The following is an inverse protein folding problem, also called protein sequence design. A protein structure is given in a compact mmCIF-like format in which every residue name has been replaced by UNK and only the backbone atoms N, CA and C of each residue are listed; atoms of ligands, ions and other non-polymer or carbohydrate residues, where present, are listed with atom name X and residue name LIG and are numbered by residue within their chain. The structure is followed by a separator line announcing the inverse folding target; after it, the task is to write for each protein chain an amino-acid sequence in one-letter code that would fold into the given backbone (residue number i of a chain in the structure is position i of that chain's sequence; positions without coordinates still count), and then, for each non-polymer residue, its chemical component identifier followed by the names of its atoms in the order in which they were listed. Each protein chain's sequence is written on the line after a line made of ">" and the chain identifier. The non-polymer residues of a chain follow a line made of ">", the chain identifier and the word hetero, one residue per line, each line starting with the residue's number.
data_IF_647111568094
#
_entry.id   IF_647111568094
#
_cell.length_a   1.000
_cell.length_b   1.000
_cell.length_c   1.000
_cell.angle_alpha   90.00
_cell.angle_beta   90.00
_cell.angle_gamma   90.00
#
_symmetry.space_group_name_H-M   'P 1'
#
loop_
_entity.id
_entity.type
_entity.pdbx_description
1 polymer ?
#
# COMPACT_ATOMS: atom_id res chain seq x y z
N UNK A 1 6.72 24.90 -11.71
CA UNK A 1 7.69 24.58 -10.75
C UNK A 1 6.94 24.86 -9.98
N UNK A 2 6.12 23.86 -8.86
CA UNK A 2 5.19 24.16 -8.39
C UNK A 2 5.98 23.66 -7.11
N UNK A 3 6.12 24.36 -6.22
CA UNK A 3 6.17 23.75 -4.53
C UNK A 3 5.54 22.44 -4.13
N UNK A 4 6.22 21.79 -3.97
CA UNK A 4 6.16 20.87 -3.05
C UNK A 4 5.77 20.92 -1.40
N UNK A 5 4.59 21.39 -1.09
CA UNK A 5 4.48 21.93 0.19
C UNK A 5 5.20 21.27 1.50
N UNK A 6 5.79 22.21 2.19
CA UNK A 6 6.81 22.26 2.99
C UNK A 6 6.04 21.31 4.05
N UNK A 7 6.74 20.02 4.32
CA UNK A 7 6.54 19.09 5.14
C UNK A 7 7.17 17.89 5.25
N UNK A 8 7.61 17.56 4.10
CA UNK A 8 8.05 15.84 3.10
C UNK A 8 9.13 15.55 3.84
N UNK A 9 8.90 14.43 4.05
CA UNK A 9 9.72 12.98 3.66
C UNK A 9 10.81 13.50 2.58
N UNK A 10 12.29 14.00 3.47
CA UNK A 10 13.44 13.74 2.38
C UNK A 10 13.95 12.95 1.88
N UNK A 11 14.03 12.19 3.23
CA UNK A 11 15.33 11.11 3.26
C UNK A 11 15.12 10.01 3.71
N UNK A 12 16.41 9.19 3.86
CA UNK A 12 16.04 8.15 4.82
C UNK A 12 16.16 8.21 6.53
N UNK A 13 16.59 9.78 6.94
CA UNK A 13 16.30 9.88 8.31
C UNK A 13 15.66 10.53 8.67
N UNK A 14 14.44 10.67 7.82
CA UNK A 14 13.47 11.38 8.01
C UNK A 14 12.42 10.24 8.45
N UNK A 15 12.52 8.77 8.19
CA UNK A 15 11.79 7.65 8.42
C UNK A 15 11.49 7.77 9.94
N UNK A 16 10.22 7.53 10.42
CA UNK A 16 10.07 7.30 11.87
C UNK A 16 9.40 5.71 12.19
N UNK A 17 9.75 5.75 13.21
CA UNK A 17 9.60 4.29 14.14
C UNK A 17 8.01 3.64 13.65
N UNK A 18 7.38 2.94 13.08
CA UNK A 18 6.40 2.29 12.80
C UNK A 18 5.93 1.73 11.50
N UNK A 19 7.45 3.17 10.66
CA UNK A 19 6.92 3.62 9.31
C UNK A 19 7.15 1.93 8.55
N UNK A 20 6.00 1.11 7.76
CA UNK A 20 6.13 0.11 6.85
C UNK A 20 7.47 0.59 5.25
N UNK A 21 8.32 -1.11 6.01
CA UNK A 21 9.00 -0.95 4.51
C UNK A 21 8.84 -2.14 4.00
N UNK A 22 9.04 -1.94 2.79
CA UNK A 22 9.74 -3.12 1.39
C UNK A 22 10.80 -3.43 1.23
N UNK A 23 11.68 -4.60 1.80
CA UNK A 23 12.98 -5.00 1.32
C UNK A 23 12.85 -5.72 0.08
N UNK A 24 13.46 -5.36 -1.16
CA UNK A 24 12.92 -5.99 -2.34
C UNK A 24 13.96 -6.91 -2.50
N UNK A 25 14.31 -8.06 -2.64
CA UNK A 25 15.39 -8.84 -2.94
C UNK A 25 15.76 -9.17 -4.74
N UNK A 26 16.64 -8.95 -5.62
CA UNK A 26 16.49 -8.83 -6.71
C UNK A 26 18.05 -10.04 -7.44
N UNK A 27 17.76 -11.02 -7.75
CA UNK A 27 18.39 -11.86 -8.58
C UNK A 27 18.78 -11.69 -9.81
N UNK A 28 19.82 -10.87 -10.23
CA UNK A 28 20.04 -10.03 -11.53
C UNK A 28 18.74 -8.90 -12.07
N UNK A 29 19.33 -8.75 -13.11
CA UNK A 29 18.76 -7.13 -13.35
C UNK A 29 17.00 -7.47 -14.00
N UNK A 30 16.46 -8.69 -14.13
CA UNK A 30 15.13 -8.94 -14.72
C UNK A 30 14.06 -9.62 -13.65
N UNK A 31 15.16 -10.24 -12.69
CA UNK A 31 14.11 -11.24 -12.11
C UNK A 31 13.14 -10.11 -10.92
N UNK A 32 11.51 -11.13 -11.46
CA UNK A 32 10.85 -10.45 -10.07
C UNK A 32 11.13 -10.36 -9.00
N UNK A 33 11.27 -9.44 -7.93
CA UNK A 33 11.65 -9.44 -6.63
C UNK A 33 11.24 -10.18 -5.92
N UNK A 34 11.79 -11.00 -4.80
CA UNK A 34 11.12 -11.39 -3.70
C UNK A 34 11.03 -10.06 -2.76
N UNK A 35 10.00 -9.75 -2.05
CA UNK A 35 9.47 -8.70 -0.89
C UNK A 35 9.56 -9.18 0.46
N UNK A 36 10.24 -8.71 1.42
CA UNK A 36 9.99 -8.64 2.71
C UNK A 36 9.81 -7.71 3.60
N UNK A 37 8.36 -7.65 4.22
CA UNK A 37 7.32 -6.90 4.63
C UNK A 37 8.30 -6.64 5.92
N UNK A 38 8.31 -5.30 6.77
CA UNK A 38 8.82 -4.61 7.95
C UNK A 38 8.72 -3.03 8.16
N UNK A 39 9.53 -3.20 9.64
CA UNK A 39 8.82 -1.61 10.06
C UNK A 39 10.08 -1.26 10.69
N UNK A 40 10.30 0.13 10.64
CA UNK A 40 11.35 0.84 10.67
C UNK A 40 11.08 1.15 12.69
N UNK A 41 12.33 0.40 13.18
CA UNK A 41 12.47 0.96 14.44
C UNK A 41 13.18 2.18 14.84
N UNK A 42 14.15 2.39 14.50
CA UNK A 42 14.74 3.47 14.58
C UNK A 42 15.61 4.09 12.85
N UNK A 43 15.99 5.51 13.01
CA UNK A 43 16.65 6.35 11.63
C UNK A 43 17.78 6.52 12.09
N UNK A 44 18.59 6.38 11.22
CA UNK A 44 20.17 7.12 10.98
C UNK A 44 20.40 8.40 9.64
N UNK A 45 21.23 8.85 9.70
CA UNK A 45 21.81 9.51 8.69
C UNK A 45 22.00 8.93 7.38
N UNK A 46 22.03 7.72 7.07
CA UNK A 46 22.60 7.03 6.19
C UNK A 46 21.79 5.73 5.72
N UNK A 47 20.70 5.48 6.94
CA UNK A 47 20.20 4.04 7.20
C UNK A 47 18.95 3.72 7.81
N UNK A 48 18.16 2.84 7.98
CA UNK A 48 17.13 2.18 9.47
C UNK A 48 17.94 1.40 9.36
N UNK A 49 17.25 0.97 10.67
CA UNK A 49 17.27 -0.44 11.68
C UNK A 49 15.67 -0.67 11.17
N UNK A 50 15.31 -1.98 10.95
CA UNK A 50 14.15 -2.55 10.71
C UNK A 50 14.12 -4.03 11.61
N UNK A 51 12.88 -3.71 11.61
CA UNK A 51 12.40 -5.44 11.60
C UNK A 51 11.48 -6.19 10.79
N UNK A 52 11.83 -7.17 10.14
CA UNK A 52 11.60 -7.86 9.34
C UNK A 52 11.61 -9.47 9.58
N UNK A 53 10.36 -9.97 9.79
CA UNK A 53 10.04 -10.93 10.10
C UNK A 53 9.83 -12.25 8.69
N UNK A 54 10.37 -13.11 8.40
CA UNK A 54 10.55 -13.17 6.86
C UNK A 54 9.64 -14.16 7.04
N UNK A 55 8.82 -14.71 5.92
CA UNK A 55 7.23 -15.37 5.96
C UNK A 55 8.16 -16.95 5.71
N UNK A 56 7.24 -18.05 6.06
CA UNK A 56 8.27 -19.57 5.93
C UNK A 56 8.63 -19.51 4.56
N UNK A 57 10.06 -20.16 4.27
CA UNK A 57 10.66 -20.95 3.45
C UNK A 57 11.54 -19.55 2.66
N UNK A 58 11.40 -17.89 3.19
CA UNK A 58 12.19 -17.15 2.85
C UNK A 58 13.06 -16.75 3.73
N UNK A 59 14.24 -15.89 3.18
CA UNK A 59 15.53 -16.07 4.19
C UNK A 59 16.42 -14.55 3.42
N UNK A 60 16.83 -13.55 4.00
CA UNK A 60 17.06 -12.64 3.95
C UNK A 60 18.99 -12.52 3.85
N UNK A 61 19.81 -12.98 2.74
CA UNK A 61 20.68 -13.43 2.16
C UNK A 61 21.86 -12.46 2.02
N UNK A 62 22.07 -11.87 3.43
CA UNK A 62 23.47 -10.80 3.33
C UNK A 62 24.51 -10.69 2.50
N UNK A 63 25.16 -11.76 2.40
CA UNK A 63 26.59 -12.18 1.33
C UNK A 63 26.30 -12.37 0.33
N UNK A 64 25.15 -12.90 -0.47
CA UNK A 64 25.27 -13.17 -1.76
C UNK A 64 25.62 -12.54 -2.83
N UNK A 65 26.93 -12.35 -3.41
CA UNK A 65 27.42 -11.16 -4.72
C UNK A 65 26.33 -11.28 -5.65
N UNK A 66 25.45 -12.52 -5.96
CA UNK A 66 24.09 -11.82 -7.04
C UNK A 66 22.72 -11.55 -7.02
N UNK A 67 22.78 -11.26 -5.21
CA UNK A 67 21.41 -10.73 -4.96
C UNK A 67 21.70 -8.62 -4.57
N UNK A 68 21.33 -8.08 -5.12
CA UNK A 68 20.79 -6.54 -5.00
C UNK A 68 19.41 -6.33 -4.14
N UNK A 69 20.08 -5.13 -3.22
CA UNK A 69 18.75 -5.08 -2.32
C UNK A 69 17.92 -3.67 -2.90
N UNK A 70 17.06 -3.41 -2.65
CA UNK A 70 15.80 -2.26 -2.99
C UNK A 70 15.23 -1.96 -2.00
N UNK A 71 14.99 -1.25 -1.43
CA UNK A 71 13.93 -0.17 -0.20
C UNK A 71 13.28 0.99 -0.42
N UNK A 72 12.22 0.69 0.00
CA UNK A 72 11.05 0.64 -0.19
C UNK A 72 10.20 1.92 0.90
N UNK A 73 9.87 2.84 1.25
CA UNK A 73 9.00 3.29 1.91
C UNK A 73 8.22 4.51 1.07
N UNK A 74 6.65 3.75 1.62
CA UNK A 74 5.65 4.60 0.87
C UNK A 74 4.73 5.70 2.22
N UNK A 75 5.54 7.21 1.62
CA UNK A 75 4.68 7.93 2.47
C UNK A 75 3.70 9.30 1.34
N UNK A 76 2.65 9.29 1.97
CA UNK A 76 1.90 10.21 1.65
C UNK A 76 1.49 10.34 0.09
N UNK A 77 1.66 9.09 -0.36
CA UNK A 77 1.38 8.37 -1.23
C UNK A 77 2.30 8.26 -2.80
N UNK A 78 3.68 8.47 -1.85
CA UNK A 78 4.59 8.66 -2.72
C UNK A 78 5.49 7.71 -2.56
N UNK A 79 6.03 6.79 -3.57
CA UNK A 79 6.73 5.77 -2.87
C UNK A 79 8.64 6.00 -3.23
N UNK A 80 9.15 5.88 -1.79
CA UNK A 80 10.70 6.43 -2.37
C UNK A 80 11.18 5.04 -2.19
N UNK A 81 12.15 5.10 -3.40
CA UNK A 81 12.58 3.51 -3.49
C UNK A 81 14.50 3.47 -3.55
N UNK A 82 15.10 3.30 -2.95
CA UNK A 82 16.77 3.34 -2.54
C UNK A 82 17.00 2.19 -3.19
N UNK A 83 17.70 1.85 -4.11
CA UNK A 83 18.58 0.91 -5.07
C UNK A 83 19.47 0.68 -4.47
N UNK A 84 20.16 -0.67 -4.60
CA UNK A 84 21.42 -0.82 -4.60
C UNK A 84 21.88 -0.67 -2.83
N UNK A 85 20.81 -1.15 -1.75
CA UNK A 85 21.24 -0.76 -0.58
C UNK A 85 21.70 -1.72 0.21
N UNK A 86 22.34 -1.51 1.19
CA UNK A 86 23.78 -2.72 1.98
C UNK A 86 22.22 -3.23 3.28
N UNK A 87 22.74 -4.56 3.33
CA UNK A 87 22.06 -5.40 4.28
C UNK A 87 22.51 -5.86 5.19
N UNK A 88 22.71 -5.77 6.66
CA UNK A 88 23.76 -6.33 7.61
C UNK A 88 22.77 -6.84 8.71
N UNK A 89 22.84 -7.82 9.30
CA UNK A 89 22.46 -8.30 10.94
C UNK A 89 21.98 -6.84 11.62
N UNK A 90 21.53 -6.48 12.43
CA UNK A 90 21.35 -5.65 13.76
C UNK A 90 21.53 -6.53 14.83
N UNK A 91 23.12 -6.83 15.27
CA UNK A 91 22.72 -8.39 16.06
C UNK A 91 22.52 -7.45 17.51
N UNK A 92 22.59 -6.44 17.87
CA UNK A 92 22.17 -5.72 19.12
C UNK A 92 20.64 -5.39 19.53
N UNK A 93 19.94 -5.32 18.12
CA UNK A 93 18.42 -5.13 17.98
C UNK A 93 17.50 -6.39 18.38
N UNK A 94 17.65 -7.88 18.94
CA UNK A 94 17.21 -8.47 18.62
C UNK A 94 16.88 -9.74 17.43
N UNK A 95 16.64 -10.64 17.36
CA UNK A 95 16.31 -11.62 16.01
C UNK A 95 15.28 -10.87 15.20
N UNK A 96 15.74 -10.75 13.93
CA UNK A 96 14.30 -10.74 12.94
C UNK A 96 15.00 -8.84 12.91
N UNK A 97 16.13 -8.15 13.43
CA UNK A 97 16.21 -7.15 13.19
C UNK A 97 17.76 -7.05 12.19
N UNK A 98 17.76 -6.12 11.13
CA UNK A 98 18.31 -5.30 9.88
C UNK A 98 18.88 -3.96 9.92
N UNK A 99 20.30 -3.74 9.78
CA UNK A 99 20.41 -2.41 9.17
C UNK A 99 20.30 -2.58 7.98
N UNK A 100 19.67 -1.46 6.99
CA UNK A 100 19.69 -1.49 5.58
C UNK A 100 20.40 0.50 5.63
N UNK A 101 21.73 0.38 4.59
CA UNK A 101 22.07 1.74 4.60
C UNK A 101 22.37 1.76 3.32
N UNK A 102 21.86 3.19 2.95
CA UNK A 102 21.63 3.87 1.52
C UNK A 102 22.88 4.53 1.32
N UNK A 103 23.08 4.61 0.41
CA UNK A 103 24.16 5.21 -0.10
C UNK A 103 24.01 6.65 -1.31
N UNK A 104 22.45 6.27 -1.37
CA UNK A 104 22.06 7.88 -2.90
C UNK A 104 20.90 8.30 -2.08
N UNK A 105 20.19 9.11 -3.05
CA UNK A 105 18.78 9.52 -2.55
C UNK A 105 17.40 8.72 -3.37
N UNK A 106 16.70 8.55 -2.90
CA UNK A 106 15.68 8.16 -2.88
C UNK A 106 15.17 8.79 -4.93
N UNK A 107 14.43 7.16 -5.54
CA UNK A 107 14.27 7.80 -6.34
C UNK A 107 12.22 8.08 -6.02
N UNK A 108 11.71 8.95 -6.38
CA UNK A 108 10.79 9.26 -5.59
C UNK A 108 9.66 8.58 -6.97
N UNK A 109 8.35 8.15 -6.86
CA UNK A 109 7.58 7.89 -7.93
C UNK A 109 5.85 7.67 -7.22
N UNK A 110 5.40 8.67 -7.73
CA UNK A 110 3.97 8.56 -7.34
C UNK A 110 3.36 7.54 -8.19
N UNK A 111 3.15 6.23 -7.27
CA UNK A 111 2.50 5.45 -7.64
C UNK A 111 1.02 5.54 -8.15
N UNK A 112 0.43 6.47 -7.65
CA UNK A 112 -1.21 6.50 -8.03
C UNK A 112 -1.40 7.66 -8.78
N UNK A 113 -2.39 7.87 -9.68
CA UNK A 113 -3.21 8.20 -10.54
C UNK A 113 -4.12 9.43 -10.28
N UNK A 114 -4.52 8.83 -9.07
CA UNK A 114 -5.88 9.62 -9.15
C UNK A 114 -5.46 9.86 -7.42
N UNK A 115 -5.56 10.58 -6.18
CA UNK A 115 -5.58 11.17 -4.67
C UNK A 115 -6.85 9.68 -4.08
N UNK A 116 -6.73 9.42 -2.89
CA UNK A 116 -7.07 8.68 -2.41
C UNK A 116 -8.25 9.90 -1.58
N UNK A 117 -9.66 9.68 -1.12
CA UNK A 117 -9.97 10.37 0.16
C UNK A 117 -10.42 9.11 1.07
N UNK A 118 -10.15 8.90 1.84
CA UNK A 118 -10.93 8.54 3.14
C UNK A 118 -11.99 8.82 3.41
N UNK A 119 -12.72 7.51 3.80
CA UNK A 119 -14.39 7.64 3.68
C UNK A 119 -15.12 6.85 4.81
N UNK A 120 -16.22 6.92 5.67
CA UNK A 120 -16.15 5.55 6.53
C UNK A 120 -17.72 5.14 6.46
N UNK A 121 -18.46 5.57 5.55
CA UNK A 121 -19.49 4.86 5.12
C UNK A 121 -19.89 3.81 4.82
N UNK A 122 -21.15 3.35 5.72
CA UNK A 122 -21.65 2.35 5.36
C UNK A 122 -22.28 2.34 4.11
N UNK A 123 -21.99 0.32 3.68
CA UNK A 123 -22.03 -0.13 2.27
C UNK A 123 -23.02 -1.35 2.08
N UNK A 124 -23.41 -1.43 1.10
CA UNK A 124 -23.82 -2.99 0.54
C UNK A 124 -22.82 -2.89 -0.40
N UNK A 125 -22.54 -4.65 -0.40
CA UNK A 125 -21.67 -5.14 -1.60
C UNK A 125 -22.25 -6.43 -2.11
N UNK A 126 -22.66 -6.61 -3.49
CA UNK A 126 -22.90 -7.63 -3.87
C UNK A 126 -21.86 -7.87 -5.04
N UNK A 127 -21.49 -9.52 -4.50
CA UNK A 127 -21.07 -10.21 -5.31
C UNK A 127 -21.84 -10.65 -7.06
N UNK A 128 -21.56 -9.68 -8.07
CA UNK A 128 -22.30 -10.01 -9.33
C UNK A 128 -22.80 -11.32 -9.67
N UNK A 129 -21.78 -12.53 -9.46
CA UNK A 129 -21.61 -13.92 -9.99
C UNK A 129 -22.49 -14.33 -8.99
N UNK A 130 -22.38 -14.27 -7.57
CA UNK A 130 -23.59 -15.03 -6.73
C UNK A 130 -24.91 -14.29 -6.53
N UNK A 131 -24.53 -13.27 -6.99
CA UNK A 131 -25.64 -12.39 -6.24
C UNK A 131 -26.10 -11.98 -4.73
N UNK A 132 -25.25 -12.59 -4.14
CA UNK A 132 -25.05 -12.44 -2.73
C UNK A 132 -24.42 -10.86 -2.28
N UNK A 133 -25.38 -10.53 -0.89
CA UNK A 133 -25.19 -9.21 -0.78
C UNK A 133 -25.00 -9.38 0.31
N UNK A 134 -23.86 -8.52 0.52
CA UNK A 134 -23.15 -8.09 2.29
C UNK A 134 -23.31 -7.03 2.89
N UNK A 135 -23.05 -6.92 3.91
CA UNK A 135 -22.73 -4.81 4.65
C UNK A 135 -21.42 -4.82 5.22
N UNK A 136 -20.88 -3.99 4.42
CA UNK A 136 -19.61 -3.44 4.45
C UNK A 136 -19.29 -2.49 5.28
N UNK A 137 -17.83 -1.82 5.09
CA UNK A 137 -17.93 -0.22 5.12
C UNK A 137 -16.31 0.34 4.04
N UNK A 138 -17.05 1.40 3.69
CA UNK A 138 -15.99 2.24 2.79
C UNK A 138 -15.07 2.64 3.58
N UNK A 139 -13.74 2.55 3.15
CA UNK A 139 -12.27 2.70 3.70
C UNK A 139 -11.73 4.09 2.79
N UNK A 140 -11.53 3.98 1.02
CA UNK A 140 -11.64 4.76 0.64
C UNK A 140 -12.08 4.92 -0.76
N UNK A 141 -12.41 6.40 -1.22
CA UNK A 141 -12.78 6.72 -2.88
C UNK A 141 -11.71 7.38 -3.59
N UNK A 142 -11.58 7.26 -5.22
CA UNK A 142 -10.82 7.83 -5.60
C UNK A 142 -11.28 7.59 -7.10
N UNK A 143 -11.12 8.77 -8.13
CA UNK A 143 -11.30 8.63 -9.46
C UNK A 143 -11.53 7.02 -10.26
N UNK A 144 -10.45 6.17 -10.38
CA UNK A 144 -10.15 5.49 -10.84
C UNK A 144 -10.84 3.96 -9.69
N UNK A 145 -11.17 4.00 -8.35
CA UNK A 145 -11.43 3.01 -7.83
C UNK A 145 -11.54 3.33 -5.89
N UNK A 146 -12.31 1.79 -5.73
CA UNK A 146 -12.32 2.51 -4.02
C UNK A 146 -12.17 1.01 -3.29
N UNK A 147 -12.39 0.92 -2.02
CA UNK A 147 -11.84 0.29 -0.82
C UNK A 147 -12.74 0.09 0.10
N UNK A 148 -13.05 -1.13 1.19
CA UNK A 148 -14.29 -1.38 1.28
C UNK A 148 -13.29 -2.30 2.65
N UNK A 149 -14.32 -2.39 3.82
CA UNK A 149 -14.02 -3.55 4.64
C UNK A 149 -15.40 -4.57 4.65
N UNK A 150 -14.85 -5.57 4.87
CA UNK A 150 -16.04 -6.61 4.96
C UNK A 150 -15.66 -7.40 5.83
N UNK A 151 -16.62 -8.48 6.88
CA UNK A 151 -16.32 -10.08 7.62
C UNK A 151 -16.43 -11.40 7.04
N UNK A 152 -16.83 -11.16 6.05
CA UNK A 152 -17.38 -12.52 5.25
C UNK A 152 -15.77 -13.12 4.54
N UNK A 153 -16.06 -14.67 4.90
CA UNK A 153 -15.11 -15.64 3.97
C UNK A 153 -15.14 -15.43 2.54
N UNK A 154 -16.38 -15.34 2.02
CA UNK A 154 -16.46 -15.12 0.61
C UNK A 154 -15.04 -13.87 -0.10
N UNK A 155 -14.82 -13.23 0.94
CA UNK A 155 -14.34 -12.09 0.43
C UNK A 155 -12.23 -12.76 0.17
N UNK A 156 -12.17 -14.35 1.14
CA UNK A 156 -10.83 -14.47 0.88
C UNK A 156 -10.69 -14.56 -0.59
N UNK A 157 -11.17 -15.27 -1.30
CA UNK A 157 -11.13 -15.95 -2.47
C UNK A 157 -11.52 -15.05 -4.02
N UNK A 158 -12.09 -13.84 -3.33
CA UNK A 158 -12.66 -13.07 -4.36
C UNK A 158 -12.10 -12.32 -5.33
N UNK A 159 -10.54 -11.91 -5.08
CA UNK A 159 -9.87 -11.38 -6.21
C UNK A 159 -10.36 -11.62 -7.79
N UNK A 160 -10.72 -10.89 -8.82
CA UNK A 160 -11.01 -11.36 -10.24
C UNK A 160 -12.42 -11.09 -10.26
N UNK A 161 -13.33 -11.24 -9.38
CA UNK A 161 -14.95 -10.93 -9.28
C UNK A 161 -15.19 -9.47 -9.45
N UNK A 162 -16.57 -9.18 -9.92
CA UNK A 162 -17.12 -8.14 -10.00
C UNK A 162 -18.10 -7.96 -9.23
N UNK A 163 -18.40 -6.81 -8.91
CA UNK A 163 -19.46 -6.61 -7.80
C UNK A 163 -20.15 -5.13 -7.61
N UNK A 164 -21.11 -4.98 -7.25
CA UNK A 164 -22.31 -3.51 -7.24
C UNK A 164 -21.41 -3.28 -6.04
N UNK A 165 -21.40 -2.06 -5.65
CA UNK A 165 -21.15 -1.43 -4.03
C UNK A 165 -22.61 -0.19 -4.05
N UNK A 166 -23.15 -0.19 -3.24
CA UNK A 166 -24.13 0.69 -2.43
C UNK A 166 -23.76 1.86 -1.47
N UNK A 167 -23.82 2.86 -1.65
CA UNK A 167 -23.39 3.77 -0.97
C UNK A 167 -24.82 5.13 -0.59
N UNK A 168 -26.10 4.54 0.36
CA UNK A 168 -27.32 5.01 -0.10
C UNK A 168 -27.06 6.51 0.53
N UNK A 169 -26.24 7.14 1.56
CA UNK A 169 -26.03 8.43 2.23
C UNK A 169 -24.34 9.20 2.07
N UNK A 170 -23.91 8.35 0.59
CA UNK A 170 -22.98 9.16 -0.34
C UNK A 170 -23.39 10.57 -0.79
N UNK A 171 -22.32 11.58 -0.01
CA UNK A 171 -23.24 13.11 -0.27
C UNK A 171 -23.03 13.41 -2.46
N UNK A 172 -22.45 12.78 -2.75
CA UNK A 172 -21.77 12.59 -4.79
C UNK A 172 -22.86 11.06 -4.82
N UNK A 173 -24.26 11.84 -5.62
CA UNK A 173 -24.85 10.98 -6.38
C UNK A 173 -24.61 9.73 -6.80
N UNK A 174 -23.53 10.13 -7.83
CA UNK A 174 -22.62 9.78 -8.76
C UNK A 174 -21.65 8.14 -8.16
N UNK A 175 -21.08 8.37 -6.73
CA UNK A 175 -20.71 7.57 -5.85
C UNK A 175 -21.83 6.66 -5.11
N UNK A 176 -22.73 6.97 -5.08
CA UNK A 176 -24.05 6.07 -4.52
C UNK A 176 -23.99 4.92 -4.61
N UNK A 177 -23.76 4.39 -6.40
CA UNK A 177 -24.00 3.07 -6.84
C UNK A 177 -22.67 2.88 -7.68
N UNK A 178 -21.55 1.97 -7.27
CA UNK A 178 -20.07 2.04 -7.86
C UNK A 178 -20.09 0.53 -8.69
N UNK A 179 -19.95 0.31 -9.43
CA UNK A 179 -19.05 -1.05 -10.06
C UNK A 179 -17.81 -0.80 -9.67
N UNK A 180 -17.20 -2.10 -9.73
CA UNK A 180 -15.94 -2.84 -9.40
C UNK A 180 -15.76 -4.02 -9.24
N UNK A 181 -14.50 -4.04 -9.62
CA UNK A 181 -13.82 -5.37 -9.73
C UNK A 181 -12.45 -5.25 -8.51
N UNK A 182 -12.49 -6.68 -8.47
CA UNK A 182 -12.11 -6.71 -7.38
C UNK A 182 -10.23 -6.93 -7.67
N UNK A 183 -9.31 -6.70 -7.27
CA UNK A 183 -8.30 -6.59 -7.63
C UNK A 183 -7.27 -7.00 -5.95
N UNK A 184 -7.81 -6.97 -4.99
CA UNK A 184 -7.11 -6.94 -3.89
C UNK A 184 -7.96 -7.71 -2.92
N UNK A 185 -7.44 -8.37 -2.21
CA UNK A 185 -8.26 -8.76 -0.98
C UNK A 185 -7.49 -9.29 0.33
N UNK A 186 -6.75 -8.68 1.41
CA UNK A 186 -6.26 -8.95 2.61
C UNK A 186 -7.25 -9.42 3.70
N UNK A 187 -6.88 -10.09 4.46
CA UNK A 187 -7.25 -10.83 5.73
C UNK A 187 -6.90 -9.75 7.01
N UNK A 188 -7.19 -9.22 7.97
CA UNK A 188 -6.68 -8.66 8.67
C UNK A 188 -7.74 -9.26 10.11
N UNK A 189 -7.02 -9.93 10.89
CA UNK A 189 -7.74 -10.64 12.02
C UNK A 189 -9.42 -11.10 11.43
N UNK A 190 -9.61 -11.23 10.19
CA UNK A 190 -11.22 -11.77 9.89
C UNK A 190 -11.93 -10.53 9.64
N UNK A 191 -11.42 -9.23 9.26
CA UNK A 191 -11.84 -8.26 8.56
C UNK A 191 -11.13 -8.23 7.33
N UNK A 192 -11.85 -8.57 6.35
CA UNK A 192 -10.93 -8.76 4.62
C UNK A 192 -11.23 -7.19 4.50
N UNK A 193 -10.07 -6.61 3.76
CA UNK A 193 -9.82 -5.52 3.39
C UNK A 193 -9.67 -5.30 1.50
N UNK A 194 -11.13 -4.62 0.93
CA UNK A 194 -10.94 -5.51 -0.42
C UNK A 194 -10.66 -3.59 -1.15
N UNK A 195 -9.47 -4.14 -2.11
CA UNK A 195 -9.30 -3.16 -3.38
C UNK A 195 -10.09 -3.40 -5.02
N UNK A 196 -10.81 -2.35 -5.17
CA UNK A 196 -11.51 -2.12 -6.42
C UNK A 196 -10.35 -1.27 -7.10
N UNK A 197 -11.36 -1.75 -8.24
CA UNK A 197 -10.88 -0.83 -9.34
C UNK A 197 -12.20 -0.60 -10.43
N UNK A 198 -12.61 0.24 -10.63
CA UNK A 198 -14.14 0.61 -11.29
C UNK A 198 -13.57 0.69 -13.06
N UNK A 199 -14.36 0.02 -13.50
CA UNK A 199 -14.31 -0.13 -15.23
C UNK A 199 -13.98 1.30 -15.89
N UNK A 200 -14.64 2.64 -15.55
CA UNK A 200 -13.95 3.24 -16.40
C UNK A 200 -13.49 4.85 -14.80
N UNK A 201 -12.74 5.63 -15.16
CA UNK A 201 -12.35 6.26 -14.62
C UNK A 201 -13.31 7.79 -14.26
N UNK A 202 -13.91 8.16 -13.46
CA UNK A 202 -14.76 8.98 -12.71
C UNK A 202 -14.42 10.18 -13.15
N UNK A 203 -14.88 11.47 -13.78
CA UNK A 203 -14.07 12.65 -13.50
C UNK A 203 -14.83 13.23 -12.20
N UNK A 204 -16.30 12.84 -11.94
CA UNK A 204 -17.26 13.72 -11.15
C UNK A 204 -16.40 13.15 -9.65
N UNK A 205 -16.26 12.18 -9.48
CA UNK A 205 -15.48 11.59 -8.45
C UNK A 205 -14.35 12.20 -8.13
N UNK A 206 -13.64 12.55 -9.39
CA UNK A 206 -12.26 13.12 -8.96
C UNK A 206 -12.20 14.86 -8.60
N UNK A 207 -13.11 15.61 -9.34
CA UNK A 207 -13.55 16.85 -8.95
C UNK A 207 -13.86 17.12 -7.07
N UNK A 208 -14.78 15.68 -6.69
CA UNK A 208 -15.27 15.84 -5.29
C UNK A 208 -14.28 15.39 -4.50
N UNK A 209 -13.12 14.03 -5.19
CA UNK A 209 -12.16 13.74 -4.15
C UNK A 209 -11.18 15.37 -4.11
N UNK A 210 -11.08 15.64 -5.07
CA UNK A 210 -9.86 17.20 -5.12
C UNK A 210 -10.57 18.44 -4.42
N UNK A 211 -11.90 18.35 -4.75
CA UNK A 211 -12.49 19.81 -2.97
C UNK A 211 -12.59 19.31 -2.38
N UNK A 212 -13.05 17.83 -1.48
CA UNK A 212 -12.87 18.22 -0.21
C UNK A 212 -12.09 17.06 0.43
N UNK A 213 -10.98 16.78 -0.13
CA UNK A 213 -9.52 15.99 0.37
C UNK A 213 -8.45 17.06 -0.11
N UNK A 214 -8.01 17.74 0.97
CA UNK A 214 -6.37 18.01 0.44
C UNK A 214 -5.37 17.38 1.87
N UNK A 215 -4.35 16.74 0.95
CA UNK A 215 -3.51 16.21 1.72
C UNK A 215 -2.80 17.14 2.27
#
# INVERSE_FOLDING_TARGET
>A
MEELGSGGFMGIGDAQPGMHVVLVAKNGAQAAGTEFHGEVFESQSDGVLVKIKPEAGKTIEIKKKDITYELQICVNNALYTWEDVSVSAASNAGADSYRIAVATNPKVINRRKYPRMPVANACTVTLKKSGKAYNGRMINISAGGFAFSAHQEDFANAIGQDILLEIPDFPLEEARTLDGHIIRSTDNDGEFIVGCRMPEDSEEIQAYVNKNYRE
#
